data_IF_385566722429
#
_entry.id   IF_385566722429
#
_cell.length_a   1.000
_cell.length_b   1.000
_cell.length_c   1.000
_cell.angle_alpha   90.00
_cell.angle_beta   90.00
_cell.angle_gamma   90.00
#
_symmetry.space_group_name_H-M   'P 1'
#
loop_
_entity.id
_entity.type
_entity.pdbx_description
1 polymer ?
#
# COMPACT_ATOMS: atom_id res chain seq x y z
N UNK A 1 2.28 10.14 -14.99
CA UNK A 1 1.82 8.94 -14.21
C UNK A 1 2.10 9.28 -12.89
N UNK A 2 0.68 8.55 -11.76
CA UNK A 2 0.48 8.84 -10.77
C UNK A 2 1.80 7.90 -10.15
N UNK A 3 2.84 8.10 -9.44
CA UNK A 3 3.85 7.59 -8.77
C UNK A 3 4.21 7.76 -7.47
N UNK A 4 3.86 6.69 -6.59
CA UNK A 4 4.31 7.13 -5.35
C UNK A 4 5.92 6.39 -4.89
N UNK A 5 6.31 6.73 -4.18
CA UNK A 5 7.51 5.78 -3.58
C UNK A 5 7.36 5.19 -2.24
N UNK A 6 7.64 4.32 -2.03
CA UNK A 6 8.14 3.08 -0.94
C UNK A 6 8.68 3.98 -0.24
N UNK A 7 8.77 4.40 1.66
CA UNK A 7 9.58 4.89 2.32
C UNK A 7 10.35 3.65 3.86
N UNK A 8 11.07 3.94 3.77
CA UNK A 8 11.98 2.93 4.56
C UNK A 8 13.09 3.85 6.03
N UNK A 9 11.99 4.98 6.12
CA UNK A 9 13.39 6.23 6.73
C UNK A 9 13.08 5.55 8.46
N UNK A 10 14.76 5.68 9.37
CA UNK A 10 14.77 5.57 10.39
C UNK A 10 14.53 6.39 11.41
N UNK A 11 14.26 7.75 11.03
CA UNK A 11 13.97 8.83 12.11
C UNK A 11 13.39 9.33 11.95
N UNK A 12 12.29 10.12 12.60
CA UNK A 12 11.31 11.26 11.75
C UNK A 12 11.86 12.28 11.06
N UNK A 13 12.62 12.83 11.58
CA UNK A 13 13.52 13.90 10.24
C UNK A 13 13.73 13.12 9.35
N UNK A 14 14.28 11.94 8.86
CA UNK A 14 15.07 11.26 7.82
C UNK A 14 12.77 11.25 6.62
N UNK A 15 11.71 10.78 7.39
CA UNK A 15 10.90 10.85 7.16
C UNK A 15 10.09 11.90 6.76
N UNK A 16 10.59 13.18 7.38
CA UNK A 16 9.95 14.54 6.88
C UNK A 16 10.99 14.55 5.53
N UNK A 17 12.03 14.88 5.96
CA UNK A 17 13.48 15.03 4.43
C UNK A 17 12.35 14.37 2.89
N UNK A 18 12.19 12.73 3.61
CA UNK A 18 11.74 12.23 2.29
C UNK A 18 10.81 12.93 2.06
N UNK A 19 9.45 13.03 2.79
CA UNK A 19 8.40 13.27 2.23
C UNK A 19 8.43 14.54 1.40
N UNK A 20 9.22 15.95 2.07
CA UNK A 20 9.34 16.43 1.08
C UNK A 20 10.40 16.46 -0.19
N UNK A 21 11.67 16.03 0.08
CA UNK A 21 11.89 15.20 -1.63
C UNK A 21 11.40 15.34 -2.50
N UNK A 22 10.38 13.82 -1.98
CA UNK A 22 9.41 13.65 -2.82
C UNK A 22 8.44 14.74 -3.67
N UNK A 23 7.55 15.18 -2.90
CA UNK A 23 6.86 16.54 -3.12
C UNK A 23 7.47 17.63 -3.96
N UNK A 24 8.74 17.79 -3.94
CA UNK A 24 9.60 18.68 -4.71
C UNK A 24 9.70 17.83 -5.76
N UNK A 25 10.18 16.53 -5.74
CA UNK A 25 10.35 15.90 -7.02
C UNK A 25 8.93 15.14 -8.00
N UNK A 26 7.89 16.04 -7.58
CA UNK A 26 6.66 15.91 -8.15
C UNK A 26 5.95 14.38 -8.12
N UNK A 27 6.47 13.81 -7.60
CA UNK A 27 5.90 12.19 -6.97
C UNK A 27 4.70 12.55 -6.14
N UNK A 28 3.31 11.97 -6.53
CA UNK A 28 1.95 11.68 -5.95
C UNK A 28 1.90 11.91 -4.46
N UNK A 29 2.78 10.71 -4.23
CA UNK A 29 2.68 9.93 -2.87
C UNK A 29 3.91 9.05 -2.02
N UNK A 30 4.12 9.09 -0.64
CA UNK A 30 5.02 8.34 -0.16
C UNK A 30 4.13 7.37 1.00
N UNK A 31 4.62 6.09 0.75
CA UNK A 31 4.20 5.08 1.25
C UNK A 31 4.75 4.24 2.35
N UNK A 32 4.20 4.09 3.53
CA UNK A 32 4.79 3.47 4.90
C UNK A 32 4.39 2.86 5.54
N UNK A 33 4.68 1.21 5.72
CA UNK A 33 4.42 0.38 5.76
C UNK A 33 4.53 -0.15 7.88
N UNK A 34 3.85 -0.63 8.13
CA UNK A 34 4.07 -0.50 9.65
C UNK A 34 5.11 -1.07 10.35
N UNK A 35 6.24 -1.50 9.84
CA UNK A 35 7.86 -1.53 10.87
C UNK A 35 8.33 -0.37 10.31
N UNK A 36 8.14 0.72 9.38
CA UNK A 36 8.69 1.82 9.64
C UNK A 36 8.44 2.36 10.76
N UNK A 37 9.59 2.89 11.81
CA UNK A 37 9.94 3.51 13.24
C UNK A 37 8.68 3.29 14.25
N UNK A 38 8.51 1.49 14.11
CA UNK A 38 7.55 0.91 15.07
C UNK A 38 6.09 1.28 14.94
N UNK A 39 5.70 3.02 14.25
CA UNK A 39 4.30 3.26 14.26
C UNK A 39 4.80 4.48 12.77
N UNK A 40 4.21 4.64 11.95
CA UNK A 40 4.64 5.61 11.05
C UNK A 40 3.61 6.95 11.49
N UNK A 41 2.66 6.82 12.07
CA UNK A 41 1.66 8.02 12.01
C UNK A 41 2.07 9.30 13.16
N UNK A 42 2.75 9.25 13.95
CA UNK A 42 3.24 10.07 14.57
C UNK A 42 4.11 10.85 13.70
N UNK A 43 5.07 10.55 13.04
CA UNK A 43 5.76 10.80 11.86
C UNK A 43 5.26 11.50 10.67
N UNK A 44 4.35 10.84 10.67
CA UNK A 44 3.47 11.21 9.09
C UNK A 44 2.75 12.59 9.28
N UNK A 45 2.17 12.28 10.97
CA UNK A 45 1.36 13.58 11.37
C UNK A 45 2.55 15.10 11.15
N UNK A 46 3.87 14.77 11.15
CA UNK A 46 5.17 15.55 11.67
C UNK A 46 5.35 16.26 9.50
N UNK A 47 5.50 14.74 9.18
CA UNK A 47 5.63 15.63 7.48
C UNK A 47 4.48 15.72 6.97
N UNK A 48 3.11 15.62 7.23
CA UNK A 48 2.16 16.13 6.73
C UNK A 48 2.23 17.72 7.01
N UNK A 49 1.96 18.41 8.21
CA UNK A 49 2.28 19.94 8.49
C UNK A 49 3.79 20.55 7.91
N UNK A 50 4.85 19.89 7.26
CA UNK A 50 6.09 20.27 6.33
C UNK A 50 5.79 20.07 5.08
N UNK A 51 4.99 19.66 4.42
CA UNK A 51 4.62 19.11 3.00
C UNK A 51 2.92 19.92 2.77
N UNK A 52 2.77 19.67 1.23
CA UNK A 52 1.85 20.78 0.98
C UNK A 52 0.57 20.13 0.26
N UNK A 53 1.39 19.49 -0.72
CA UNK A 53 0.47 18.83 -1.65
C UNK A 53 0.90 16.89 -1.64
N UNK A 54 1.50 16.51 -0.93
CA UNK A 54 1.81 15.45 -1.15
C UNK A 54 1.10 14.26 -0.77
N UNK A 55 0.49 13.17 -0.89
CA UNK A 55 -0.16 12.14 -0.13
C UNK A 55 0.66 11.12 0.97
N UNK A 56 0.56 11.21 2.08
CA UNK A 56 1.09 10.15 2.82
C UNK A 56 -0.10 9.42 2.73
N UNK A 57 0.70 7.66 2.51
CA UNK A 57 0.08 6.55 2.96
C UNK A 57 0.53 5.49 3.85
N UNK A 58 -0.63 4.83 4.02
CA UNK A 58 0.46 3.36 4.78
C UNK A 58 0.09 2.35 4.01
N UNK A 59 1.13 2.00 3.96
CA UNK A 59 1.02 0.25 2.87
C UNK A 59 1.92 -1.01 3.21
N UNK A 60 1.19 -1.62 4.16
CA UNK A 60 0.25 -1.30 5.33
C UNK A 60 0.01 -1.35 6.84
N UNK A 61 -0.82 -0.69 7.39
CA UNK A 61 -0.76 -1.07 9.21
C UNK A 61 -1.84 -2.14 9.15
N UNK A 62 -1.04 -2.91 9.99
CA UNK A 62 -1.84 -4.19 10.24
C UNK A 62 -3.14 -4.18 11.18
N UNK A 63 -4.18 -4.88 11.22
CA UNK A 63 -5.51 -4.93 11.76
C UNK A 63 -5.23 -5.59 13.05
N UNK A 64 -4.87 -6.95 13.33
CA UNK A 64 -4.76 -7.05 14.30
C UNK A 64 -4.51 -7.12 15.71
N UNK A 65 -2.89 -6.07 15.81
CA UNK A 65 -2.54 -5.44 17.02
C UNK A 65 -3.41 -4.50 17.58
N UNK A 66 -4.57 -3.94 16.70
CA UNK A 66 -5.32 -2.81 16.71
C UNK A 66 -6.59 -2.76 16.60
N UNK A 67 -7.45 -2.62 17.63
CA UNK A 67 -9.01 -2.07 17.83
C UNK A 67 -9.52 -1.76 16.26
N UNK A 68 -10.15 -1.51 15.75
CA UNK A 68 -10.62 -0.77 14.65
C UNK A 68 -11.44 0.28 15.48
N UNK A 69 -11.61 0.71 16.48
CA UNK A 69 -12.13 2.09 16.99
C UNK A 69 -10.77 2.91 17.63
N UNK A 70 -9.66 2.02 17.94
CA UNK A 70 -8.65 3.16 17.89
C UNK A 70 -7.56 3.28 17.07
N UNK A 71 -7.85 2.38 16.26
CA UNK A 71 -7.30 2.69 14.40
C UNK A 71 -7.74 3.88 13.82
N UNK A 72 -9.05 4.07 13.66
CA UNK A 72 -9.81 4.81 13.84
C UNK A 72 -9.70 6.18 13.92
N UNK A 73 -9.48 6.48 15.14
CA UNK A 73 -9.41 7.67 16.27
C UNK A 73 -7.97 7.91 15.63
N UNK A 74 -6.82 6.96 15.95
CA UNK A 74 -5.01 6.79 15.74
C UNK A 74 -5.22 7.82 13.92
N UNK A 75 -5.94 7.59 12.98
CA UNK A 75 -6.11 7.57 11.79
C UNK A 75 -6.63 9.43 11.60
N UNK A 76 -7.70 9.90 12.22
CA UNK A 76 -8.22 11.09 12.34
C UNK A 76 -7.41 11.66 12.94
N UNK A 77 -6.56 11.56 13.70
CA UNK A 77 -5.29 12.51 14.60
C UNK A 77 -4.72 13.08 13.94
N UNK A 78 -4.14 11.81 12.51
CA UNK A 78 -2.87 12.31 11.91
C UNK A 78 -3.52 13.15 11.08
N UNK A 79 -5.13 12.99 10.32
CA UNK A 79 -5.37 13.87 9.38
C UNK A 79 -5.99 15.34 9.71
N UNK A 80 -6.18 15.55 11.43
CA UNK A 80 -6.16 16.41 11.86
C UNK A 80 -4.92 17.30 12.07
N UNK A 81 -4.17 16.50 12.40
CA UNK A 81 -2.54 17.17 13.02
C UNK A 81 -1.78 17.62 11.38
N UNK A 82 -1.89 16.68 10.29
CA UNK A 82 -1.74 17.47 9.01
C UNK A 82 -2.04 18.71 8.65
N UNK A 83 -3.24 19.10 9.30
CA UNK A 83 -3.73 20.81 8.86
C UNK A 83 -4.79 20.09 7.32
N UNK A 84 -4.54 19.40 6.44
CA UNK A 84 -4.83 19.40 5.03
C UNK A 84 -5.32 18.07 4.99
N UNK A 85 -5.83 17.86 3.29
CA UNK A 85 -6.24 16.49 2.87
C UNK A 85 -4.80 16.01 2.42
N UNK A 86 -4.66 14.72 2.23
CA UNK A 86 -3.37 13.83 1.53
C UNK A 86 -2.74 12.88 2.44
N UNK A 87 -4.06 12.28 3.58
CA UNK A 87 -3.58 11.28 4.75
C UNK A 87 -4.39 10.14 3.97
N UNK A 88 -4.11 8.82 3.55
CA UNK A 88 -4.43 7.41 3.07
C UNK A 88 -4.20 6.52 4.06
N UNK A 89 -5.31 5.74 4.32
CA UNK A 89 -5.11 4.44 5.46
C UNK A 89 -5.25 3.37 4.86
N UNK A 90 -4.06 2.71 4.06
CA UNK A 90 -4.12 1.11 3.69
C UNK A 90 -4.01 0.40 5.39
N UNK A 91 -4.43 -0.70 5.41
CA UNK A 91 -4.76 -1.57 6.60
C UNK A 91 -4.82 -3.06 5.45
N UNK A 92 -4.48 -4.07 6.47
CA UNK A 92 -4.44 -5.70 5.82
C UNK A 92 -4.09 -6.22 7.35
N UNK A 93 -4.32 -7.33 6.76
CA UNK A 93 -4.24 -8.32 8.49
C UNK A 93 -2.64 -9.07 8.42
N UNK A 94 -2.04 -8.62 7.70
CA UNK A 94 -0.35 -9.26 7.75
C UNK A 94 -0.37 -10.76 7.97
N UNK A 95 0.74 -11.10 8.20
CA UNK A 95 1.08 -12.88 7.70
C UNK A 95 0.67 -13.51 9.11
N UNK A 96 0.65 -15.01 9.20
CA UNK A 96 0.48 -16.12 9.97
C UNK A 96 1.77 -15.81 11.57
N UNK A 97 2.88 -15.68 10.55
CA UNK A 97 4.41 -15.63 11.24
C UNK A 97 4.76 -14.23 12.31
N UNK A 98 4.13 -12.84 11.57
CA UNK A 98 4.01 -11.90 12.17
C UNK A 98 2.60 -12.03 13.43
N UNK A 99 1.34 -12.23 12.87
CA UNK A 99 0.54 -12.33 13.93
C UNK A 99 0.46 -13.35 15.06
N UNK A 100 0.58 -14.80 14.75
CA UNK A 100 0.41 -15.56 15.84
C UNK A 100 2.10 -15.74 16.51
N UNK A 101 3.15 -15.55 15.28
CA UNK A 101 4.55 -15.73 16.08
C UNK A 101 4.73 -14.22 16.62
N UNK A 102 4.73 -13.72 16.74
CA UNK A 102 5.23 -12.27 17.25
C UNK A 102 4.19 -11.63 18.21
N UNK A 103 3.41 -11.65 17.41
CA UNK A 103 2.12 -10.72 18.62
C UNK A 103 1.24 -11.96 19.63
N UNK A 104 1.35 -13.22 19.41
CA UNK A 104 1.08 -14.14 19.68
C UNK A 104 -0.81 -14.31 19.82
N UNK A 105 -0.97 -13.87 18.82
CA UNK A 105 -2.72 -13.30 18.58
C UNK A 105 -3.17 -14.93 17.47
N UNK A 106 -4.44 -15.22 17.50
CA UNK A 106 -5.38 -16.39 16.38
C UNK A 106 -5.07 -15.49 15.26
N UNK A 107 -4.97 -16.53 13.88
CA UNK A 107 -4.92 -16.04 12.51
C UNK A 107 -5.82 -17.10 12.14
N UNK A 108 -6.50 -17.74 12.43
CA UNK A 108 -6.96 -18.62 11.74
C UNK A 108 -8.84 -18.15 10.59
N UNK A 109 -8.96 -16.89 10.56
CA UNK A 109 -10.13 -16.52 9.97
C UNK A 109 -9.49 -14.95 9.56
N UNK A 110 -8.43 -14.86 8.74
CA UNK A 110 -7.70 -13.20 8.60
C UNK A 110 -8.92 -12.66 7.72
N UNK A 111 -9.58 -13.30 6.93
CA UNK A 111 -10.34 -12.79 5.88
C UNK A 111 -11.81 -12.12 6.86
N UNK A 112 -12.03 -13.04 7.66
CA UNK A 112 -13.50 -12.71 8.22
C UNK A 112 -12.93 -11.78 9.17
N UNK A 113 -12.29 -11.59 10.18
CA UNK A 113 -11.56 -10.84 10.48
C UNK A 113 -11.31 -9.19 10.01
N UNK A 114 -10.84 -9.30 8.89
CA UNK A 114 -10.69 -7.79 8.40
C UNK A 114 -11.61 -7.72 7.97
N UNK A 115 -12.74 -8.19 7.74
CA UNK A 115 -14.11 -7.79 7.09
C UNK A 115 -14.95 -6.99 7.96
N UNK A 116 -15.03 -7.95 9.30
CA UNK A 116 -15.43 -7.54 10.53
C UNK A 116 -14.49 -5.54 10.73
N UNK A 117 -13.45 -5.97 10.74
CA UNK A 117 -12.51 -4.45 11.16
C UNK A 117 -12.98 -3.57 9.99
N UNK A 118 -12.93 -3.72 8.94
CA UNK A 118 -13.45 -2.84 7.48
C UNK A 118 -14.58 -2.32 7.87
N UNK A 119 -16.10 -3.13 8.53
CA UNK A 119 -17.04 -2.57 8.77
C UNK A 119 -17.04 -1.50 10.22
N UNK A 120 -16.52 -1.96 11.00
CA UNK A 120 -16.37 -0.65 12.17
C UNK A 120 -15.32 0.63 11.62
N UNK A 121 -14.70 0.15 11.04
CA UNK A 121 -13.65 1.03 10.90
C UNK A 121 -14.21 2.26 9.42
N UNK A 122 -14.63 1.91 8.79
CA UNK A 122 -14.81 2.80 7.39
C UNK A 122 -15.83 3.68 7.95
N UNK A 123 -17.30 2.30 8.64
CA UNK A 123 -18.32 3.71 9.35
C UNK A 123 -17.68 5.00 9.84
N UNK A 124 -16.88 4.48 11.43
CA UNK A 124 -16.26 5.56 11.87
C UNK A 124 -15.81 6.82 11.05
N UNK A 125 -14.76 6.15 10.20
CA UNK A 125 -14.30 7.37 9.64
C UNK A 125 -15.02 8.12 8.55
N UNK A 126 -16.26 7.55 8.90
CA UNK A 126 -17.99 8.30 7.45
C UNK A 126 -18.59 9.07 8.66
N UNK A 127 -18.03 8.98 9.91
CA UNK A 127 -18.81 9.98 10.80
C UNK A 127 -19.83 8.99 11.26
N UNK A 128 -19.89 8.00 11.25
CA UNK A 128 -21.04 7.55 11.61
C UNK A 128 -21.06 6.95 12.82
N UNK A 129 -21.97 6.45 13.38
CA UNK A 129 -22.63 5.92 15.16
C UNK A 129 -22.44 4.57 15.04
N UNK A 130 -21.72 3.73 14.96
CA UNK A 130 -21.24 2.36 14.58
C UNK A 130 -21.64 1.55 16.63
N UNK A 131 -22.40 0.82 15.98
CA UNK A 131 -22.87 -0.72 16.90
C UNK A 131 -22.71 -1.81 15.50
N UNK A 132 -21.56 -2.84 16.21
CA UNK A 132 -21.21 -3.65 15.73
C UNK A 132 -21.12 -4.74 16.97
N UNK A 133 -21.15 -5.84 17.11
CA UNK A 133 -21.05 -7.24 17.23
C UNK A 133 -20.68 -8.21 16.84
N UNK A 134 -19.77 -8.58 16.20
CA UNK A 134 -19.00 -8.93 15.29
C UNK A 134 -18.59 -10.59 16.08
N UNK A 135 -17.85 -11.80 15.72
CA UNK A 135 -17.38 -13.13 16.63
C UNK A 135 -15.85 -12.27 16.74
N UNK A 136 -15.20 -11.60 15.60
CA UNK A 136 -13.60 -11.05 15.94
C UNK A 136 -13.83 -9.74 16.76
N UNK A 137 -14.78 -8.99 16.01
CA UNK A 137 -14.60 -7.38 17.12
C UNK A 137 -15.69 -6.59 17.16
N UNK A 138 -16.04 -6.19 18.10
CA UNK A 138 -17.17 -5.41 18.67
C UNK A 138 -17.26 -4.17 19.15
N UNK A 139 -17.98 -3.20 18.57
CA UNK A 139 -18.02 -1.71 18.84
C UNK A 139 -19.68 -1.42 19.23
N UNK A 140 -19.50 -0.49 20.45
CA UNK A 140 -20.83 -0.35 21.02
C UNK A 140 -21.15 1.16 21.21
N UNK A 141 -22.23 1.75 19.97
CA UNK A 141 -22.00 3.17 20.15
C UNK A 141 -20.95 4.13 20.14
N UNK A 142 -20.00 3.66 19.00
CA UNK A 142 -18.67 4.53 19.57
C UNK A 142 -19.06 5.40 17.69
N UNK A 143 -18.17 6.51 17.99
CA UNK A 143 -17.91 7.65 17.11
C UNK A 143 -16.78 8.43 16.90
N UNK A 144 -15.97 8.19 15.98
CA UNK A 144 -15.16 9.36 15.44
C UNK A 144 -15.16 10.60 15.20
N UNK A 145 -14.70 11.93 15.69
CA UNK A 145 -14.51 13.37 15.07
C UNK A 145 -13.42 13.19 13.81
N UNK A 146 -13.46 14.09 12.69
CA UNK A 146 -12.79 13.83 11.57
C UNK A 146 -13.35 15.04 10.69
N UNK A 147 -12.13 16.21 10.46
CA UNK A 147 -12.77 17.08 9.96
C UNK A 147 -12.19 16.83 8.37
N UNK A 148 -11.13 16.21 8.15
CA UNK A 148 -10.53 15.46 6.92
C UNK A 148 -11.34 14.42 6.50
N UNK A 149 -11.54 14.18 5.06
CA UNK A 149 -11.88 12.35 4.81
C UNK A 149 -10.54 11.83 5.03
N UNK A 150 -10.72 10.57 5.33
CA UNK A 150 -9.43 9.73 5.67
C UNK A 150 -10.02 8.66 4.28
N UNK A 151 -9.29 8.31 3.23
CA UNK A 151 -9.70 7.07 2.40
C UNK A 151 -8.53 5.90 3.15
N UNK A 152 -9.98 4.70 2.82
CA UNK A 152 -9.08 3.58 3.29
C UNK A 152 -8.53 2.35 2.19
N UNK A 153 -7.25 2.42 2.09
CA UNK A 153 -7.44 1.43 0.94
C UNK A 153 -7.08 -0.21 2.17
N UNK A 154 -7.75 -1.37 1.45
CA UNK A 154 -6.97 -2.66 1.48
C UNK A 154 -6.06 -3.61 1.15
N UNK A 155 -5.06 -3.83 1.93
CA UNK A 155 -4.15 -5.16 1.19
C UNK A 155 -5.02 -6.46 0.76
N UNK A 156 -5.34 -6.14 -0.75
CA UNK A 156 -6.47 -7.19 -0.91
C UNK A 156 -5.62 -7.75 -2.16
N UNK A 157 -5.08 -9.34 -2.31
CA UNK A 157 -4.71 -9.68 -3.70
C UNK A 157 -5.90 -11.59 -3.49
N UNK A 158 -6.02 -11.96 -2.65
CA UNK A 158 -7.15 -13.11 -2.85
C UNK A 158 -8.79 -12.52 -3.29
N UNK A 159 -9.38 -13.72 -3.84
CA UNK A 159 -11.01 -12.64 -4.61
C UNK A 159 -11.94 -12.59 -3.31
N UNK A 160 -11.56 -12.95 -1.37
CA UNK A 160 -12.57 -12.57 -0.59
C UNK A 160 -12.13 -11.33 -0.35
N UNK A 161 -11.00 -11.17 0.24
CA UNK A 161 -10.07 -9.73 0.06
C UNK A 161 -10.54 -8.34 -0.63
N UNK A 162 -10.91 -9.00 -2.09
CA UNK A 162 -11.18 -8.08 -3.30
C UNK A 162 -12.40 -7.56 -3.12
N UNK A 163 -13.46 -8.75 -2.38
CA UNK A 163 -14.85 -8.53 -2.82
C UNK A 163 -15.22 -7.38 -0.95
N UNK A 164 -13.99 -7.77 0.07
CA UNK A 164 -14.26 -6.89 0.89
C UNK A 164 -14.07 -5.60 0.53
N UNK A 165 -13.04 -5.35 0.08
CA UNK A 165 -12.53 -3.64 -0.58
C UNK A 165 -13.49 -3.40 -1.43
N UNK A 166 -13.71 -4.10 -2.68
CA UNK A 166 -14.84 -3.47 -3.10
C UNK A 166 -16.59 -2.56 -2.62
N UNK A 167 -16.86 -3.80 -1.50
CA UNK A 167 -17.99 -3.63 -0.59
C UNK A 167 -17.60 -2.55 0.55
N UNK A 168 -16.95 -2.22 0.83
CA UNK A 168 -16.77 -1.36 1.70
C UNK A 168 -15.51 -0.11 2.23
N UNK A 169 -14.25 -0.40 1.80
CA UNK A 169 -13.20 0.30 1.28
C UNK A 169 -12.89 1.08 0.10
N UNK A 170 -11.99 2.30 0.10
CA UNK A 170 -11.89 3.10 -1.13
C UNK A 170 -11.31 2.46 -2.16
N UNK A 171 -10.35 1.43 -2.11
CA UNK A 171 -9.87 0.57 -3.11
C UNK A 171 -8.57 -0.07 -2.19
N UNK A 172 -7.59 -0.20 -3.32
CA UNK A 172 -6.63 -1.74 -2.90
C UNK A 172 -5.57 -1.39 -2.86
N UNK A 173 -4.56 -1.26 -2.02
CA UNK A 173 -3.24 -1.35 -2.34
C UNK A 173 -2.35 -2.25 -2.27
N UNK A 174 -2.04 -3.04 -3.56
CA UNK A 174 -1.52 -4.26 -4.26
C UNK A 174 0.70 -4.81 -3.73
N UNK A 175 0.76 -5.56 -3.38
CA UNK A 175 2.11 -5.69 -3.80
C UNK A 175 2.64 -7.57 -4.87
N UNK A 176 3.77 -6.82 -5.38
CA UNK A 176 4.04 -8.23 -6.24
C UNK A 176 3.08 -8.71 -7.08
N UNK A 177 1.79 -7.57 -7.65
CA UNK A 177 1.26 -7.87 -8.16
C UNK A 177 1.38 -7.08 -9.89
N UNK A 178 1.73 -8.26 -10.56
CA UNK A 178 2.11 -7.72 -11.94
C UNK A 178 0.96 -7.32 -13.08
N UNK A 179 1.20 -6.31 -14.02
CA UNK A 179 0.16 -5.83 -14.92
C UNK A 179 -0.83 -6.75 -15.25
N UNK A 180 -0.28 -8.40 -15.80
CA UNK A 180 -1.07 -9.29 -16.00
C UNK A 180 -2.30 -9.59 -14.95
N UNK A 181 -1.56 -9.97 -13.77
CA UNK A 181 -2.37 -9.79 -12.31
C UNK A 181 -3.77 -8.70 -11.98
N UNK A 182 -3.08 -7.54 -12.75
CA UNK A 182 -4.08 -6.87 -12.46
C UNK A 182 -5.33 -6.36 -13.39
N UNK A 183 -5.04 -6.46 -14.42
CA UNK A 183 -5.97 -6.84 -15.77
C UNK A 183 -6.75 -7.53 -15.95
N UNK A 184 -6.10 -9.40 -15.42
CA UNK A 184 -7.49 -10.23 -15.31
C UNK A 184 -8.06 -10.78 -13.82
N UNK A 185 -7.29 -10.45 -12.83
CA UNK A 185 -7.88 -10.49 -11.64
C UNK A 185 -8.18 -9.34 -10.74
N UNK A 186 -7.45 -8.70 -10.19
CA UNK A 186 -7.77 -7.43 -9.46
C UNK A 186 -8.89 -7.15 -9.84
N UNK A 187 -8.64 -5.91 -10.82
CA UNK A 187 -9.44 -4.64 -11.45
C UNK A 187 -10.94 -5.32 -12.05
N UNK A 188 -11.06 -6.23 -12.48
CA UNK A 188 -12.88 -6.59 -12.56
C UNK A 188 -12.90 -7.10 -11.66
N UNK A 189 -12.19 -8.26 -10.93
CA UNK A 189 -13.58 -8.12 -9.55
C UNK A 189 -13.70 -6.70 -8.68
N UNK A 190 -12.64 -5.91 -8.24
CA UNK A 190 -12.92 -4.74 -7.62
C UNK A 190 -14.10 -4.15 -8.33
N UNK A 191 -13.77 -4.00 -9.29
CA UNK A 191 -14.69 -2.99 -10.19
C UNK A 191 -16.17 -3.59 -10.18
N UNK A 192 -16.62 -4.63 -10.36
CA UNK A 192 -17.38 -5.08 -10.51
C UNK A 192 -18.28 -5.01 -8.98
N UNK A 193 -17.30 -5.77 -7.81
CA UNK A 193 -18.55 -5.31 -6.46
C UNK A 193 -18.35 -4.22 -6.29
N UNK A 194 -17.43 -3.05 -6.09
CA UNK A 194 -17.33 -1.89 -5.71
C UNK A 194 -19.16 -1.38 -6.96
N UNK A 195 -19.16 -1.15 -8.34
CA UNK A 195 -20.17 -1.14 -8.79
C UNK A 195 -21.67 -1.91 -8.32
N UNK A 196 -21.77 -2.93 -8.16
CA UNK A 196 -22.79 -3.97 -7.38
C UNK A 196 -23.52 -2.96 -6.37
N UNK A 197 -22.05 -2.85 -5.38
CA UNK A 197 -22.35 -1.89 -4.18
C UNK A 197 -23.00 -0.80 -4.15
N UNK A 198 -22.92 0.00 -5.26
CA UNK A 198 -23.26 1.50 -5.53
C UNK A 198 -22.07 2.10 -5.07
N UNK A 199 -20.74 1.99 -4.96
CA UNK A 199 -19.78 2.74 -4.44
C UNK A 199 -18.96 3.22 -5.84
N UNK A 200 -18.14 4.44 -5.88
CA UNK A 200 -17.34 4.83 -6.61
C UNK A 200 -16.41 3.67 -7.52
N UNK A 201 -15.90 4.17 -8.82
CA UNK A 201 -15.03 4.04 -8.55
C UNK A 201 -13.66 3.43 -8.37
N UNK A 202 -12.96 2.26 -7.65
CA UNK A 202 -12.38 2.33 -6.68
C UNK A 202 -10.67 2.21 -7.17
N UNK A 203 -9.77 3.03 -6.26
CA UNK A 203 -8.72 3.39 -5.85
C UNK A 203 -7.44 2.16 -6.22
N UNK A 204 -6.88 1.67 -7.18
CA UNK A 204 -5.24 0.11 -7.13
C UNK A 204 -4.12 0.81 -7.07
N UNK A 205 -4.01 1.04 -6.03
CA UNK A 205 -2.32 1.12 -5.97
C UNK A 205 -1.45 -0.10 -6.38
N UNK A 206 -0.82 0.08 -7.35
CA UNK A 206 0.60 -1.38 -7.32
C UNK A 206 1.75 -1.18 -7.14
N UNK A 207 1.92 -1.83 -6.26
CA UNK A 207 3.38 -2.09 -5.44
C UNK A 207 4.22 -3.19 -6.31
N UNK A 208 5.13 -2.43 -7.02
CA UNK A 208 6.24 -3.47 -7.29
C UNK A 208 8.06 -3.31 -7.07
N UNK A 209 9.03 -3.91 -6.96
CA UNK A 209 9.97 -3.58 -7.11
C UNK A 209 10.77 -3.08 -8.37
N UNK A 210 11.10 -2.10 -8.20
CA UNK A 210 11.56 -0.93 -9.66
C UNK A 210 13.26 -0.88 -9.66
N UNK A 211 13.87 -1.13 -10.83
CA UNK A 211 14.75 -0.72 -10.96
C UNK A 211 15.67 -0.70 -12.77
N UNK A 212 16.18 0.80 -12.80
CA UNK A 212 16.97 0.83 -14.06
C UNK A 212 18.17 0.58 -14.18
N UNK A 213 18.62 -0.42 -14.88
CA UNK A 213 19.35 -1.31 -14.81
C UNK A 213 20.02 -1.86 -16.32
N UNK A 214 21.23 -1.87 -16.83
CA UNK A 214 21.27 -2.68 -18.18
C UNK A 214 21.09 -4.04 -18.35
N UNK A 215 22.20 -4.46 -17.14
CA UNK A 215 22.42 -6.06 -17.22
C UNK A 215 21.09 -6.34 -16.15
N UNK A 216 20.03 -7.07 -17.14
CA UNK A 216 18.76 -7.79 -16.51
C UNK A 216 19.17 -8.80 -15.29
N UNK A 217 20.01 -9.48 -15.80
CA UNK A 217 20.55 -10.60 -14.48
C UNK A 217 21.12 -10.44 -13.21
N UNK A 218 22.13 -8.77 -13.34
CA UNK A 218 22.00 -8.41 -12.03
C UNK A 218 21.13 -7.95 -10.90
N UNK A 219 20.22 -7.11 -12.28
CA UNK A 219 19.02 -6.69 -11.60
C UNK A 219 18.02 -7.41 -11.18
N UNK A 220 17.73 -8.39 -11.76
CA UNK A 220 16.50 -10.05 -10.82
C UNK A 220 17.71 -10.24 -9.83
N UNK A 221 18.77 -10.56 -9.55
CA UNK A 221 19.47 -11.37 -8.63
C UNK A 221 19.14 -10.10 -7.50
N UNK A 222 19.44 -8.69 -7.63
CA UNK A 222 19.38 -8.10 -6.34
C UNK A 222 17.97 -7.80 -6.09
N UNK A 223 16.64 -8.26 -7.18
CA UNK A 223 15.14 -8.16 -6.43
C UNK A 223 15.23 -9.79 -5.54
N UNK A 224 15.72 -10.37 -6.23
CA UNK A 224 15.90 -11.85 -5.32
C UNK A 224 15.95 -11.82 -4.02
N UNK A 225 17.10 -11.41 -3.92
CA UNK A 225 17.30 -11.22 -2.84
C UNK A 225 16.98 -10.38 -1.22
N UNK A 226 16.16 -8.77 -2.45
CA UNK A 226 15.48 -8.00 -1.79
C UNK A 226 14.53 -9.01 -1.36
N UNK A 227 13.77 -9.33 -1.72
CA UNK A 227 12.04 -9.52 -1.98
C UNK A 227 12.10 -11.10 -1.69
N UNK A 228 13.09 -11.94 -1.09
CA UNK A 228 13.29 -13.20 -1.05
C UNK A 228 12.23 -14.13 -0.27
N UNK A 229 11.82 -13.02 1.28
CA UNK A 229 10.41 -13.72 1.77
C UNK A 229 9.32 -13.35 1.27
N UNK A 230 8.93 -13.23 0.42
CA UNK A 230 7.32 -13.11 -0.09
C UNK A 230 7.24 -14.12 -0.89
N UNK A 231 8.55 -14.54 -1.95
CA UNK A 231 8.14 -16.38 -2.35
C UNK A 231 7.82 -17.76 -1.44
N UNK A 232 7.65 -17.29 -0.45
CA UNK A 232 7.35 -18.32 0.86
C UNK A 232 6.13 -17.68 1.50
N UNK A 233 5.30 -17.03 1.13
CA UNK A 233 4.33 -16.56 1.97
C UNK A 233 2.88 -17.04 0.91
N UNK A 234 1.81 -17.88 0.98
CA UNK A 234 1.03 -18.35 0.05
C UNK A 234 -0.15 -17.01 -0.67
N UNK A 235 -0.04 -15.90 -0.03
CA UNK A 235 -0.55 -15.24 -0.04
C UNK A 235 0.20 -14.53 -1.88
N UNK A 236 1.27 -13.89 -1.36
CA UNK A 236 2.25 -13.15 -2.63
C UNK A 236 2.09 -14.64 -3.47
N UNK A 237 2.78 -15.96 -3.38
CA UNK A 237 2.92 -16.97 -4.25
C UNK A 237 1.27 -16.89 -5.60
N UNK A 238 0.30 -17.03 -4.49
CA UNK A 238 -0.73 -16.87 -5.32
C UNK A 238 -1.24 -16.19 -6.59
N UNK A 239 -0.53 -14.49 -6.29
CA UNK A 239 -0.60 -13.40 -6.92
C UNK A 239 0.22 -13.78 -8.35
N UNK A 240 1.44 -13.97 -7.51
CA UNK A 240 2.35 -13.99 -8.58
C UNK A 240 2.09 -15.14 -9.76
N UNK A 241 1.45 -16.80 -9.35
CA UNK A 241 0.84 -17.50 -10.33
C UNK A 241 0.03 -17.10 -11.11
N UNK A 242 -0.92 -16.24 -10.17
CA UNK A 242 -1.66 -15.38 -11.33
C UNK A 242 -1.36 -14.80 -12.75
N UNK A 243 -0.30 -14.50 -12.34
CA UNK A 243 0.25 -13.12 -12.96
C UNK A 243 1.01 -13.81 -13.98
N UNK A 244 1.29 -15.37 -13.72
CA UNK A 244 2.40 -15.98 -14.86
C UNK A 244 3.53 -15.71 -14.42
N UNK A 245 4.42 -15.31 -13.00
CA UNK A 245 5.48 -15.28 -12.54
C UNK A 245 5.72 -16.28 -11.38
N UNK A 246 6.83 -17.04 -11.45
CA UNK A 246 7.33 -18.03 -10.55
C UNK A 246 8.33 -17.27 -9.01
N UNK A 247 8.47 -15.88 -9.35
CA UNK A 247 9.33 -15.02 -8.57
C UNK A 247 9.14 -13.59 -8.20
N UNK A 248 9.43 -12.86 -7.25
CA UNK A 248 9.68 -11.25 -7.11
C UNK A 248 10.21 -10.74 -8.19
N UNK A 249 11.49 -11.54 -8.97
CA UNK A 249 12.38 -10.79 -9.91
C UNK A 249 11.07 -10.89 -11.13
N UNK A 250 10.04 -12.38 -11.61
CA UNK A 250 9.52 -12.26 -12.52
C UNK A 250 8.35 -10.85 -12.67
N UNK A 251 7.73 -10.24 -11.50
CA UNK A 251 7.18 -9.31 -11.75
C UNK A 251 7.64 -8.06 -11.44
N UNK A 252 8.30 -7.66 -10.89
CA UNK A 252 9.71 -6.83 -10.90
C UNK A 252 10.01 -5.91 -11.99
N UNK A 253 9.19 -4.41 -12.29
CA UNK A 253 9.94 -3.97 -13.03
C UNK A 253 11.50 -3.20 -13.43
N UNK A 254 11.73 -3.83 -14.19
CA UNK A 254 13.19 -3.85 -14.65
C UNK A 254 14.07 -3.78 -16.03
N UNK A 255 14.68 -3.23 -15.79
CA UNK A 255 15.31 -3.16 -17.47
C UNK A 255 15.48 -1.39 -17.71
N UNK A 256 16.64 -1.19 -19.21
CA UNK A 256 17.11 0.06 -19.41
C UNK A 256 15.84 1.35 -19.13
N UNK A 257 15.64 2.15 -18.97
CA UNK A 257 14.45 3.34 -19.25
C UNK A 257 13.32 3.40 -19.91
N UNK A 258 13.78 3.18 -21.12
CA UNK A 258 12.82 2.98 -22.03
C UNK A 258 11.67 1.18 -21.59
N UNK A 259 12.43 0.43 -21.22
CA UNK A 259 11.49 -0.69 -20.85
C UNK A 259 10.95 -0.70 -19.47
N UNK A 260 11.69 0.18 -18.45
CA UNK A 260 10.89 0.49 -17.42
C UNK A 260 9.77 1.50 -17.55
N UNK A 261 9.99 2.41 -18.25
CA UNK A 261 8.58 3.12 -18.48
C UNK A 261 7.85 2.52 -19.14
N UNK A 262 7.68 1.76 -20.05
CA UNK A 262 7.00 0.79 -21.00
C UNK A 262 6.27 -0.16 -19.84
N UNK A 263 6.73 -0.77 -19.01
CA UNK A 263 6.07 -1.74 -18.17
C UNK A 263 5.78 -0.77 -17.11
N UNK A 264 6.27 0.45 -16.36
CA UNK A 264 5.18 1.34 -15.72
C UNK A 264 3.66 1.30 -15.98
N UNK A 265 3.93 2.42 -17.78
CA UNK A 265 2.46 2.70 -18.28
C UNK A 265 2.07 1.44 -18.65
N UNK A 266 2.20 0.02 -18.24
CA UNK A 266 1.52 -1.20 -18.84
C UNK A 266 0.40 -1.68 -17.92
N UNK A 267 1.46 -1.12 -16.55
CA UNK A 267 0.43 -1.35 -15.27
C UNK A 267 -0.71 -0.54 -14.95
N UNK A 268 -0.63 0.91 -15.46
CA UNK A 268 -1.34 2.05 -15.78
C UNK A 268 -2.98 1.28 -16.57
N UNK A 269 -2.38 1.07 -18.45
CA UNK A 269 -3.17 0.19 -18.95
C UNK A 269 -4.17 -0.78 -18.83
N UNK A 270 -3.26 -1.54 -17.16
CA UNK A 270 -3.86 -2.65 -16.98
C UNK A 270 -5.28 -2.39 -15.96
N UNK A 271 -5.39 -0.82 -15.70
CA UNK A 271 -5.75 -1.05 -14.10
C UNK A 271 -5.84 -0.11 -13.37
N UNK A 272 -4.65 -0.31 -12.85
CA UNK A 272 -3.91 0.35 -11.76
C UNK A 272 -4.36 2.13 -11.82
N UNK A 273 -4.27 2.47 -10.58
CA UNK A 273 -4.37 4.14 -10.58
C UNK A 273 -3.26 4.99 -10.39
N UNK A 274 -2.54 4.35 -9.56
CA UNK A 274 -1.20 4.39 -9.08
C UNK A 274 -0.42 3.24 -9.06
N UNK A 275 0.83 4.05 -9.27
CA UNK A 275 2.24 2.75 -8.99
C UNK A 275 2.73 3.54 -7.63
N UNK A 276 3.09 2.10 -6.85
CA UNK A 276 3.37 2.45 -5.84
C UNK A 276 5.28 1.60 -6.22
N UNK A 277 6.32 2.39 -6.27
CA UNK A 277 8.03 2.42 -6.14
C UNK A 277 8.49 1.86 -5.03
N UNK A 278 8.81 0.55 -5.42
CA UNK A 278 9.71 0.01 -4.36
C UNK A 278 11.03 0.08 -4.85
N UNK A 279 12.17 0.79 -4.89
CA UNK A 279 13.34 1.23 -5.57
C UNK A 279 14.40 -0.01 -5.13
N UNK A 280 14.68 -0.72 -5.49
CA UNK A 280 16.23 -1.97 -5.79
C UNK A 280 17.13 -1.29 -5.91
N UNK A 281 18.09 -0.69 -5.32
CA UNK A 281 19.54 -0.59 -5.86
C UNK A 281 20.46 -1.68 -6.41
N UNK A 282 20.92 -2.04 -7.27
CA UNK A 282 21.53 -2.91 -8.23
C UNK A 282 22.92 -2.71 -8.25
N UNK A 283 23.80 -3.77 -8.56
CA UNK A 283 25.60 -3.17 -8.70
C UNK A 283 26.10 -3.02 -7.45
N UNK A 284 27.46 -2.80 -7.40
CA UNK A 284 28.49 -1.92 -6.43
C UNK A 284 27.90 -0.60 -5.81
N UNK A 285 27.95 -0.26 -6.90
CA UNK A 285 27.76 1.71 -6.46
C UNK A 285 25.99 1.69 -6.34
N UNK A 286 25.23 1.13 -5.02
CA UNK A 286 23.68 1.22 -4.75
C UNK A 286 23.90 2.60 -4.95
N UNK A 287 24.18 3.30 -4.48
CA UNK A 287 23.73 4.90 -4.31
C UNK A 287 23.77 5.85 -6.04
N UNK A 288 24.78 5.14 -7.15
CA UNK A 288 24.99 5.48 -8.12
C UNK A 288 23.37 4.73 -9.13
N UNK A 289 23.10 3.56 -8.79
CA UNK A 289 22.01 2.90 -9.18
C UNK A 289 20.42 3.45 -9.08
N UNK A 290 20.51 3.65 -7.40
CA UNK A 290 19.48 4.30 -7.10
C UNK A 290 18.92 5.47 -7.77
N UNK A 291 20.24 6.73 -7.77
CA UNK A 291 20.28 7.56 -8.50
C UNK A 291 19.37 7.51 -9.69
N UNK A 292 20.23 6.31 -11.03
CA UNK A 292 19.23 6.34 -12.02
C UNK A 292 18.27 5.96 -12.33
N UNK A 293 17.45 5.27 -11.31
CA UNK A 293 16.12 4.95 -10.87
C UNK A 293 15.39 5.83 -11.06
N UNK A 294 16.05 6.70 -10.11
CA UNK A 294 14.79 8.05 -9.28
C UNK A 294 14.97 9.16 -10.53
N UNK A 295 16.08 9.15 -11.46
CA UNK A 295 16.49 10.66 -12.17
C UNK A 295 15.11 10.28 -13.09
N UNK A 296 14.62 8.96 -13.88
CA UNK A 296 14.04 8.39 -14.53
C UNK A 296 12.65 8.69 -13.98
N UNK A 297 12.02 8.39 -12.78
CA UNK A 297 10.94 8.39 -11.93
C UNK A 297 10.50 9.46 -11.92
N UNK A 298 11.44 10.78 -11.75
CA UNK A 298 10.82 11.92 -11.54
C UNK A 298 10.67 12.49 -13.16
N UNK A 299 11.18 11.54 -13.81
CA UNK A 299 10.89 12.79 -15.39
C UNK A 299 9.43 12.00 -16.03
N UNK A 300 9.30 10.99 -15.25
CA UNK A 300 7.51 10.39 -15.73
C UNK A 300 6.29 11.38 -14.40
N UNK A 301 6.68 11.80 -13.65
CA UNK A 301 5.70 12.32 -12.93
C UNK A 301 5.71 13.87 -12.96
N UNK A 302 6.38 14.30 -13.91
CA UNK A 302 6.55 15.90 -14.43
C UNK A 302 5.93 15.84 -15.39
#
# INVERSE_FOLDING_TARGET
MRIGLTGRPTTTEKLVEQAKDAEKGGFSSVWYDSTVLGDPLAAMAVAGRETSTIELGTAVLQTYPCHPLLQANRAASVAEAMGRPGFTLGIGPSHEPVVSGMYGLPYDRPGHNTEEYLRILTGLLRRESVTFEGSEWTARGARVETRQPVPVLLAALGPRLLRVAGELADGVVLFMASARAVETHVAPRLRAVASAAGRPEPRIVAGLPVAVHDDITEARAAVAETAASYERMPNYRRIMDIGGAQSPADVAVLGDEKSVTRQLQGLLDAGATDIQVFVVPVGEDRRRSRKRTMDLLTSLVT
#
